data_IF_379021064144
#
_entry.id   IF_379021064144
#
_cell.length_a   1.000
_cell.length_b   1.000
_cell.length_c   1.000
_cell.angle_alpha   90.00
_cell.angle_beta   90.00
_cell.angle_gamma   90.00
#
_symmetry.space_group_name_H-M   'P 1'
#
loop_
_entity.id
_entity.type
_entity.pdbx_description
1 polymer ?
#
# COMPACT_ATOMS: atom_id res chain seq x y z
N UNK A 1 17.63 11.31 -12.00
CA UNK A 1 17.34 10.03 -12.30
C UNK A 1 18.14 9.52 -11.62
N UNK A 2 19.03 9.39 -11.15
CA UNK A 2 19.91 8.80 -10.44
C UNK A 2 19.40 8.35 -9.35
N UNK A 3 18.81 8.91 -7.98
CA UNK A 3 17.92 8.61 -6.95
C UNK A 3 16.63 7.68 -7.07
N UNK A 4 16.42 7.92 -7.84
CA UNK A 4 14.15 7.15 -8.47
C UNK A 4 14.55 6.50 -9.76
N UNK A 5 15.82 5.84 -10.56
CA UNK A 5 16.01 4.84 -11.68
C UNK A 5 15.22 3.41 -11.46
N UNK A 6 15.39 3.28 -10.08
CA UNK A 6 14.73 1.91 -9.97
C UNK A 6 13.47 2.06 -9.23
N UNK A 7 12.78 3.75 -9.08
CA UNK A 7 11.15 3.00 -8.26
C UNK A 7 10.47 2.98 -9.11
N UNK A 8 9.26 2.63 -9.13
CA UNK A 8 8.38 2.13 -9.88
C UNK A 8 7.25 3.70 -10.00
N UNK A 9 6.59 3.61 -11.33
CA UNK A 9 6.25 4.53 -11.86
C UNK A 9 5.03 5.40 -10.57
N UNK A 10 4.64 4.69 -9.63
CA UNK A 10 3.87 5.34 -8.55
C UNK A 10 4.36 6.21 -8.05
N UNK A 11 5.73 6.12 -7.54
CA UNK A 11 6.48 6.79 -6.62
C UNK A 11 7.22 8.26 -7.72
N UNK A 12 7.67 8.06 -8.82
CA UNK A 12 7.50 9.44 -9.93
C UNK A 12 6.30 10.28 -9.89
N UNK A 13 5.25 9.61 -10.24
CA UNK A 13 3.71 10.40 -10.43
C UNK A 13 3.59 11.29 -8.76
N UNK A 14 3.59 10.44 -7.78
CA UNK A 14 3.47 10.97 -6.57
C UNK A 14 4.61 12.26 -6.10
N UNK A 15 5.77 12.11 -6.56
CA UNK A 15 6.97 13.23 -6.53
C UNK A 15 6.60 14.08 -6.95
N UNK A 16 6.16 14.11 -8.29
CA UNK A 16 5.77 15.19 -9.41
C UNK A 16 4.08 15.51 -8.96
N UNK A 17 3.34 15.09 -8.65
CA UNK A 17 2.17 15.47 -7.96
C UNK A 17 2.57 16.52 -6.57
N UNK A 18 3.69 16.40 -5.77
CA UNK A 18 3.84 16.93 -4.74
C UNK A 18 5.21 18.19 -5.31
N UNK A 19 5.54 18.31 -6.11
CA UNK A 19 6.60 19.22 -6.90
C UNK A 19 5.48 20.45 -7.24
N UNK A 20 4.38 19.69 -8.20
CA UNK A 20 3.35 20.58 -8.63
C UNK A 20 2.43 21.80 -7.88
N UNK A 21 2.11 20.46 -6.66
CA UNK A 21 1.37 21.06 -5.25
C UNK A 21 2.33 21.97 -5.29
N UNK A 22 3.45 22.52 -4.69
CA UNK A 22 4.50 23.94 -4.32
C UNK A 22 3.88 25.03 -5.33
N UNK A 23 4.41 24.60 -6.57
CA UNK A 23 4.71 25.82 -8.06
C UNK A 23 2.71 25.94 -7.70
N UNK A 24 1.93 25.40 -7.86
CA UNK A 24 0.82 25.65 -7.90
C UNK A 24 -0.07 26.89 -6.93
N UNK A 25 0.81 26.65 -5.83
CA UNK A 25 0.46 27.56 -4.24
C UNK A 25 1.57 28.58 -4.37
N UNK A 26 2.71 28.77 -4.37
CA UNK A 26 3.93 29.52 -4.34
C UNK A 26 4.53 29.89 -5.02
N UNK A 27 4.14 29.63 -7.02
CA UNK A 27 4.78 30.25 -7.75
C UNK A 27 5.86 29.15 -8.36
N UNK A 28 5.92 29.02 -9.68
CA UNK A 28 7.08 28.34 -9.71
C UNK A 28 8.31 29.70 -10.11
N UNK A 29 8.90 29.26 -9.21
CA UNK A 29 10.29 29.93 -9.08
C UNK A 29 12.29 29.10 -8.97
N UNK A 30 12.95 29.76 -8.79
CA UNK A 30 14.78 28.89 -8.50
C UNK A 30 14.56 28.82 -7.25
N UNK A 31 14.73 27.45 -7.53
CA UNK A 31 14.95 26.80 -5.47
C UNK A 31 15.45 27.77 -4.70
N UNK A 32 16.34 28.53 -5.02
CA UNK A 32 17.50 29.32 -4.30
C UNK A 32 15.98 30.72 -4.09
N UNK A 33 15.22 30.72 -4.59
CA UNK A 33 14.40 32.19 -3.92
C UNK A 33 13.14 31.43 -3.34
N UNK A 34 12.94 30.17 -3.08
CA UNK A 34 12.30 30.11 -1.81
C UNK A 34 12.67 30.42 -0.59
N UNK A 35 12.07 30.86 0.67
CA UNK A 35 12.37 31.25 2.20
C UNK A 35 11.31 29.92 2.96
N UNK A 36 12.01 30.40 3.91
CA UNK A 36 11.06 29.02 4.59
C UNK A 36 10.05 29.57 5.53
N UNK A 37 9.30 31.32 5.04
CA UNK A 37 8.03 31.24 5.50
C UNK A 37 7.23 31.05 3.83
N UNK A 38 7.73 31.03 2.85
CA UNK A 38 6.89 30.43 1.70
C UNK A 38 6.73 28.68 2.02
N UNK A 39 7.76 28.03 2.73
CA UNK A 39 7.23 26.45 3.38
C UNK A 39 6.38 26.69 4.31
N UNK A 40 6.71 27.86 4.95
CA UNK A 40 5.52 27.56 6.45
C UNK A 40 3.91 27.61 6.06
N UNK A 41 3.61 28.78 4.47
CA UNK A 41 2.87 28.88 4.52
C UNK A 41 2.08 28.05 3.19
N UNK A 42 3.40 27.39 2.45
CA UNK A 42 2.45 26.07 2.10
C UNK A 42 2.34 25.28 2.90
N UNK A 43 2.61 24.86 3.97
CA UNK A 43 2.06 23.73 5.55
C UNK A 43 0.91 24.36 5.60
N UNK A 44 0.42 25.97 5.49
CA UNK A 44 -0.68 26.00 6.47
C UNK A 44 -1.74 26.01 5.50
N UNK A 45 -1.59 26.15 4.29
CA UNK A 45 -2.44 25.55 2.90
C UNK A 45 -2.46 24.20 2.78
N UNK A 46 -1.96 23.29 3.14
CA UNK A 46 -1.97 22.06 3.45
C UNK A 46 -3.04 21.37 4.82
N UNK A 47 -2.67 21.92 5.65
CA UNK A 47 -3.67 21.77 6.56
C UNK A 47 -4.89 22.55 6.41
N UNK A 48 -5.11 23.69 5.65
CA UNK A 48 -6.15 24.47 5.65
C UNK A 48 -7.21 23.58 4.69
N UNK A 49 -6.43 22.54 3.73
CA UNK A 49 -7.06 21.94 2.58
C UNK A 49 -7.61 20.24 3.63
N UNK A 50 -7.54 20.35 4.61
CA UNK A 50 -8.08 19.12 5.71
C UNK A 50 -6.81 18.18 5.40
N UNK A 51 -5.48 18.17 5.20
CA UNK A 51 -4.53 16.92 4.93
C UNK A 51 -4.32 17.09 6.58
N UNK A 52 -4.00 15.20 7.30
CA UNK A 52 -4.21 15.18 8.37
C UNK A 52 -1.85 16.04 8.72
N UNK A 53 -1.39 16.05 9.77
CA UNK A 53 -0.16 15.88 9.50
C UNK A 53 0.58 14.54 9.69
N UNK A 54 0.08 13.83 9.92
CA UNK A 54 1.25 12.60 8.70
C UNK A 54 1.18 12.99 7.32
N UNK A 55 0.49 13.46 6.56
CA UNK A 55 -0.29 13.50 5.26
C UNK A 55 0.83 14.92 4.66
N UNK A 56 0.84 15.56 6.11
CA UNK A 56 2.12 16.64 5.34
C UNK A 56 3.30 16.40 5.90
N UNK A 57 3.42 15.75 6.94
CA UNK A 57 4.67 15.60 7.32
C UNK A 57 5.65 14.81 6.06
N UNK A 58 4.66 13.67 5.48
CA UNK A 58 4.99 12.88 3.86
C UNK A 58 5.16 13.82 2.87
N UNK A 59 4.65 14.93 2.84
CA UNK A 59 4.85 15.57 1.59
C UNK A 59 5.79 16.74 1.79
N UNK A 60 6.12 17.00 2.93
CA UNK A 60 7.31 17.96 3.24
C UNK A 60 8.67 16.90 3.11
N UNK A 61 8.43 15.70 3.13
CA UNK A 61 9.78 14.72 2.98
C UNK A 61 9.98 14.45 1.71
N UNK A 62 9.18 14.42 1.17
CA UNK A 62 9.45 14.37 -0.57
C UNK A 62 9.93 15.46 -1.33
N UNK A 63 9.36 16.67 -1.05
CA UNK A 63 9.91 18.27 -1.11
C UNK A 63 11.13 18.14 -0.53
N UNK A 64 11.57 18.07 0.69
CA UNK A 64 13.14 18.14 1.11
C UNK A 64 14.14 17.09 0.62
N UNK A 65 13.67 16.03 0.09
CA UNK A 65 14.28 15.22 -0.70
C UNK A 65 14.90 15.39 -2.32
N UNK A 66 13.61 16.22 -2.90
CA UNK A 66 13.80 16.73 -4.19
C UNK A 66 14.70 18.04 -4.30
N UNK A 67 14.37 18.52 -3.09
CA UNK A 67 15.49 20.16 -3.52
C UNK A 67 16.40 19.98 -2.98
N UNK A 68 17.00 18.93 -1.86
CA UNK A 68 18.35 18.45 -1.44
C UNK A 68 18.94 17.92 -2.91
N UNK A 69 18.43 16.99 -3.34
CA UNK A 69 19.14 16.20 -4.13
C UNK A 69 19.07 17.71 -5.50
N UNK A 70 18.78 18.81 -5.40
CA UNK A 70 18.45 19.73 -6.95
C UNK A 70 19.77 20.82 -6.09
N UNK A 71 19.86 20.65 -5.09
CA UNK A 71 21.11 21.96 -4.38
C UNK A 71 22.26 20.90 -4.49
N UNK A 72 22.24 19.90 -4.47
CA UNK A 72 23.68 18.48 -4.59
C UNK A 72 24.02 18.22 -6.13
N UNK A 73 23.19 18.35 -6.70
CA UNK A 73 23.37 18.18 -8.28
C UNK A 73 23.52 19.08 -8.72
N UNK A 74 23.29 20.57 -8.55
CA UNK A 74 23.59 21.82 -9.32
C UNK A 74 24.56 22.37 -8.47
N UNK A 75 25.25 22.06 -7.47
CA UNK A 75 26.29 22.21 -6.79
C UNK A 75 25.91 24.42 -6.42
N UNK A 76 24.39 24.10 -5.97
CA UNK A 76 23.80 25.32 -5.40
C UNK A 76 24.28 25.81 -4.10
N UNK A 77 24.61 27.06 -3.73
CA UNK A 77 24.71 27.89 -2.48
C UNK A 77 23.40 28.25 -1.55
N UNK A 78 22.68 27.72 -1.27
CA UNK A 78 21.32 28.05 -0.68
C UNK A 78 21.01 26.77 0.24
N UNK A 79 20.34 27.14 1.21
CA UNK A 79 19.74 25.90 2.24
C UNK A 79 18.44 25.70 1.81
N UNK A 80 18.24 24.80 2.08
CA UNK A 80 16.17 24.27 1.77
C UNK A 80 15.46 24.67 2.51
N UNK A 81 14.67 25.51 1.99
CA UNK A 81 13.94 26.34 2.55
C UNK A 81 12.63 25.46 3.27
N UNK A 82 12.59 24.44 2.57
CA UNK A 82 11.51 23.08 3.64
C UNK A 82 11.98 22.78 4.55
N UNK A 83 13.71 22.74 5.30
CA UNK A 83 14.26 21.63 6.09
C UNK A 83 13.38 21.94 7.58
N UNK A 84 13.63 23.64 7.71
CA UNK A 84 13.35 23.64 8.71
C UNK A 84 11.92 24.71 9.50
N UNK A 85 10.92 24.09 8.67
CA UNK A 85 9.81 24.55 9.05
C UNK A 85 9.09 23.61 10.14
N UNK A 86 8.52 24.10 10.96
CA UNK A 86 7.99 23.18 12.04
C UNK A 86 6.97 22.65 11.53
N UNK A 87 6.71 21.32 11.62
CA UNK A 87 5.37 20.83 11.30
C UNK A 87 4.46 19.82 12.42
N UNK A 88 3.52 20.28 13.02
CA UNK A 88 2.59 19.97 14.02
C UNK A 88 2.69 18.25 14.44
N UNK A 89 2.73 17.93 15.33
CA UNK A 89 2.42 16.55 15.80
C UNK A 89 1.10 16.16 16.40
N UNK A 90 0.06 16.28 15.75
CA UNK A 90 -1.21 16.11 16.27
C UNK A 90 -1.55 14.26 15.66
N UNK A 91 -2.54 13.74 16.65
CA UNK A 91 -3.17 12.58 16.43
C UNK A 91 -4.10 12.85 15.93
N UNK A 92 -3.90 13.45 14.41
CA UNK A 92 -5.56 13.81 13.58
C UNK A 92 -5.89 12.56 12.66
N UNK A 93 -4.94 11.52 12.65
CA UNK A 93 -5.41 10.51 12.00
C UNK A 93 -6.21 9.21 12.75
N UNK A 94 -6.98 9.31 11.99
CA UNK A 94 -8.21 8.67 11.73
C UNK A 94 -7.43 6.42 12.12
N UNK A 95 -7.47 5.95 13.48
CA UNK A 95 -6.93 5.03 13.51
C UNK A 95 -8.16 3.86 13.42
N UNK A 96 -7.87 2.90 12.12
CA UNK A 96 -8.87 2.11 12.02
C UNK A 96 -8.90 0.69 13.47
N UNK A 97 -10.39 0.64 13.74
CA UNK A 97 -10.53 -0.41 15.00
C UNK A 97 -10.28 -2.00 14.34
N UNK A 98 -9.67 -2.84 15.11
CA UNK A 98 -9.70 -4.16 14.98
C UNK A 98 -11.29 -4.39 14.67
N UNK A 99 -11.39 -5.57 14.20
CA UNK A 99 -12.43 -6.40 13.49
C UNK A 99 -12.42 -7.22 14.76
N UNK A 100 -13.99 -7.20 15.33
CA UNK A 100 -14.23 -8.26 16.28
C UNK A 100 -14.10 -9.60 15.98
N UNK A 101 -13.81 -10.38 16.74
CA UNK A 101 -13.31 -12.15 16.55
C UNK A 101 -14.92 -12.71 15.85
N UNK A 102 -15.80 -12.04 16.65
CA UNK A 102 -17.43 -12.54 15.87
C UNK A 102 -17.64 -12.00 14.57
N UNK A 103 -17.21 -11.12 14.26
CA UNK A 103 -17.27 -10.49 13.04
C UNK A 103 -16.64 -10.91 12.29
N UNK A 104 -15.06 -11.57 12.48
CA UNK A 104 -14.11 -12.40 11.57
C UNK A 104 -14.87 -13.77 11.25
N UNK A 105 -15.32 -14.28 12.08
CA UNK A 105 -15.96 -15.80 12.26
C UNK A 105 -17.23 -15.53 11.33
N UNK A 106 -18.01 -14.96 11.49
CA UNK A 106 -19.04 -14.62 10.76
C UNK A 106 -18.77 -14.60 8.94
N UNK A 107 -17.84 -13.23 8.80
CA UNK A 107 -16.64 -13.29 7.45
C UNK A 107 -16.65 -14.61 6.78
N UNK A 108 -15.99 -15.42 7.76
CA UNK A 108 -15.18 -16.63 7.29
C UNK A 108 -16.70 -18.08 6.81
N UNK A 109 -17.51 -17.60 7.40
CA UNK A 109 -18.84 -19.07 7.38
C UNK A 109 -19.30 -17.96 5.60
N UNK A 110 -19.59 -16.59 5.48
CA UNK A 110 -19.93 -15.93 4.53
C UNK A 110 -19.08 -16.22 3.52
N UNK A 111 -17.96 -16.22 3.29
CA UNK A 111 -16.88 -16.80 2.45
C UNK A 111 -16.98 -17.77 2.22
N UNK A 112 -17.18 -19.28 2.81
CA UNK A 112 -17.61 -20.53 2.38
C UNK A 112 -19.02 -20.54 1.64
N UNK A 113 -20.42 -19.87 1.89
CA UNK A 113 -21.35 -19.50 1.33
C UNK A 113 -21.42 -19.32 0.27
N UNK A 114 -20.75 -17.79 -0.21
CA UNK A 114 -20.64 -17.39 -1.35
C UNK A 114 -19.68 -18.19 -2.32
N UNK A 115 -19.04 -18.42 -2.09
CA UNK A 115 -17.63 -19.74 -2.53
C UNK A 115 -17.06 -18.64 -3.88
N UNK A 116 -16.45 -17.87 -3.93
CA UNK A 116 -16.30 -16.99 -5.45
C UNK A 116 -14.70 -16.65 -4.67
N UNK A 117 -14.21 -16.56 -6.05
CA UNK A 117 -12.20 -16.00 -6.38
C UNK A 117 -12.14 -14.68 -4.85
N UNK A 118 -13.46 -13.91 -4.73
CA UNK A 118 -13.12 -12.65 -3.89
C UNK A 118 -13.41 -13.41 -2.31
N UNK A 119 -13.87 -14.01 -2.36
CA UNK A 119 -14.01 -14.43 -0.88
C UNK A 119 -13.10 -15.70 -0.71
N UNK A 120 -12.06 -16.23 -1.86
CA UNK A 120 -11.47 -16.92 -1.36
C UNK A 120 -10.01 -15.94 -0.82
N UNK A 121 -10.14 -14.92 -1.40
CA UNK A 121 -9.03 -13.82 -1.00
C UNK A 121 -8.91 -13.62 0.36
N UNK A 122 -10.30 -13.10 0.92
CA UNK A 122 -10.33 -12.80 2.02
C UNK A 122 -10.17 -14.11 3.18
N UNK A 123 -10.90 -14.98 2.91
CA UNK A 123 -10.47 -16.04 3.42
C UNK A 123 -9.42 -16.70 3.95
N UNK A 124 -8.46 -16.36 2.82
CA UNK A 124 -6.82 -16.84 2.73
C UNK A 124 -6.39 -15.62 3.66
N UNK A 125 -6.54 -14.42 3.45
CA UNK A 125 -5.88 -13.45 4.61
C UNK A 125 -6.39 -13.11 5.74
N UNK A 126 -7.50 -13.69 6.07
CA UNK A 126 -8.46 -13.82 7.60
C UNK A 126 -7.24 -14.99 8.40
N UNK A 127 -6.49 -15.48 7.98
CA UNK A 127 -6.07 -16.73 8.89
C UNK A 127 -4.47 -16.99 8.90
N UNK A 128 -3.86 -16.08 7.65
CA UNK A 128 -3.03 -15.79 7.53
C UNK A 128 -1.74 -14.73 7.51
N UNK A 129 -2.83 -13.41 7.49
CA UNK A 129 -2.08 -11.69 7.67
C UNK A 129 -1.54 -11.76 7.15
N UNK A 130 -0.78 -12.32 5.65
CA UNK A 130 -0.49 -11.86 4.71
C UNK A 130 -0.66 -10.43 4.15
N UNK A 131 -0.16 -9.60 3.69
CA UNK A 131 -0.84 -8.37 3.20
C UNK A 131 -1.37 -8.47 1.63
N UNK A 132 -2.47 -7.34 1.77
CA UNK A 132 -3.41 -8.24 0.64
C UNK A 132 -2.77 -8.02 -0.82
N UNK A 133 -1.52 -7.10 -1.11
CA UNK A 133 -0.66 -7.12 -2.43
C UNK A 133 0.30 -8.34 -2.32
N UNK A 134 0.33 -9.32 -1.18
CA UNK A 134 0.82 -10.59 -1.50
C UNK A 134 0.13 -11.72 -1.94
N UNK A 135 -1.06 -11.52 -0.86
CA UNK A 135 -2.49 -12.85 -1.16
C UNK A 135 -2.49 -12.68 -2.32
N UNK A 136 -3.43 -11.44 -2.84
CA UNK A 136 -3.87 -11.35 -4.30
C UNK A 136 -2.52 -11.47 -5.51
N UNK A 137 -1.24 -11.60 -4.99
CA UNK A 137 -0.28 -11.15 -6.30
C UNK A 137 0.32 -13.08 -6.55
N UNK A 138 -0.43 -14.24 -5.48
CA UNK A 138 0.23 -15.33 -5.46
C UNK A 138 -0.12 -16.17 -6.83
N UNK A 139 1.06 -16.89 -7.29
CA UNK A 139 1.03 -17.75 -8.14
C UNK A 139 0.33 -19.31 -7.90
N UNK A 140 -0.16 -20.24 -8.62
CA UNK A 140 -0.69 -21.39 -8.10
C UNK A 140 0.33 -22.19 -7.19
N UNK A 141 1.13 -22.20 -7.62
CA UNK A 141 2.69 -22.99 -7.27
C UNK A 141 3.39 -22.58 -5.91
N UNK A 142 2.67 -21.62 -5.33
CA UNK A 142 3.34 -21.03 -4.10
C UNK A 142 2.12 -22.02 -3.26
N UNK A 143 1.26 -22.58 -3.35
CA UNK A 143 0.38 -23.15 -2.55
C UNK A 143 0.50 -24.44 -2.98
N UNK A 144 1.08 -24.95 -1.19
CA UNK A 144 1.54 -26.39 -1.31
C UNK A 144 0.69 -26.98 -0.35
N UNK A 145 -0.09 -27.70 -0.83
CA UNK A 145 -0.99 -28.73 0.03
C UNK A 145 -0.78 -30.59 0.05
N UNK A 146 0.42 -30.52 -0.83
CA UNK A 146 0.92 -32.04 -0.07
C UNK A 146 1.74 -31.79 0.55
N UNK A 147 2.01 -32.60 1.90
CA UNK A 147 3.01 -33.18 2.73
C UNK A 147 2.11 -33.06 4.07
N UNK A 148 2.93 -32.85 5.38
CA UNK A 148 2.23 -33.30 6.54
C UNK A 148 1.50 -31.84 6.86
N UNK A 149 2.17 -30.41 6.65
CA UNK A 149 1.68 -29.38 6.98
C UNK A 149 1.88 -28.74 5.50
N UNK A 150 0.11 -28.14 5.17
CA UNK A 150 -0.40 -27.07 3.96
C UNK A 150 0.09 -25.70 4.06
N UNK A 151 0.95 -25.29 3.53
CA UNK A 151 1.67 -24.49 3.45
C UNK A 151 1.60 -22.94 2.28
N UNK A 152 1.89 -21.69 2.30
CA UNK A 152 2.21 -21.00 0.91
C UNK A 152 3.54 -20.85 1.06
N UNK A 153 4.79 -20.73 -0.15
CA UNK A 153 5.64 -20.26 -0.09
C UNK A 153 5.96 -18.79 -0.39
N UNK A 154 5.52 -18.10 0.02
CA UNK A 154 5.74 -16.91 -0.54
C UNK A 154 7.22 -16.35 -0.66
N UNK A 155 7.20 -16.42 -2.18
CA UNK A 155 8.69 -15.39 -2.64
C UNK A 155 8.26 -14.61 -3.64
N UNK A 156 9.38 -14.31 -4.51
CA UNK A 156 8.99 -12.18 -5.34
C UNK A 156 8.34 -13.59 -6.53
N UNK A 157 7.45 -12.59 -7.52
CA UNK A 157 7.24 -13.01 -8.95
C UNK A 157 7.55 -11.77 -9.63
N UNK A 158 7.86 -11.93 -11.23
CA UNK A 158 7.71 -10.59 -11.80
C UNK A 158 6.58 -9.45 -11.51
N UNK A 159 5.32 -10.35 -11.06
CA UNK A 159 4.52 -9.20 -11.44
C UNK A 159 3.75 -8.85 -9.77
N UNK A 160 4.87 -8.86 -8.71
CA UNK A 160 4.79 -9.18 -7.61
C UNK A 160 5.72 -8.87 -6.84
N UNK A 161 6.39 -7.73 -6.33
CA UNK A 161 7.20 -7.66 -5.34
C UNK A 161 6.80 -7.61 -3.76
N UNK A 162 8.00 -7.99 -3.06
CA UNK A 162 7.66 -8.17 -1.75
C UNK A 162 8.45 -6.72 -1.07
N UNK A 163 8.05 -6.36 0.21
CA UNK A 163 7.91 -5.22 0.34
C UNK A 163 9.31 -4.86 0.88
N UNK A 164 9.61 -5.95 2.18
CA UNK A 164 11.29 -6.10 2.12
C UNK A 164 12.18 -7.65 1.76
N UNK A 165 13.22 -8.00 1.95
CA UNK A 165 13.69 -9.30 1.63
C UNK A 165 13.31 -10.34 2.79
N UNK A 166 12.86 -9.85 3.94
CA UNK A 166 12.49 -10.49 5.10
C UNK A 166 11.17 -11.08 5.25
N UNK A 167 10.01 -10.59 4.03
CA UNK A 167 8.88 -10.59 3.52
C UNK A 167 8.90 -12.16 3.01
N UNK A 168 9.73 -12.43 2.23
CA UNK A 168 10.21 -14.12 1.63
C UNK A 168 9.85 -15.09 2.95
N UNK A 169 8.86 -15.87 3.25
CA UNK A 169 8.67 -17.18 3.78
C UNK A 169 7.63 -18.11 4.06
N UNK A 170 7.35 -19.14 4.63
CA UNK A 170 6.66 -19.80 4.54
C UNK A 170 5.60 -19.55 5.38
N UNK A 171 4.09 -19.63 5.13
CA UNK A 171 3.19 -19.43 5.79
C UNK A 171 2.09 -20.78 5.68
N UNK A 172 2.01 -21.47 6.78
CA UNK A 172 0.64 -22.38 7.34
C UNK A 172 -0.85 -21.89 6.90
N UNK A 173 -0.98 -23.06 6.37
CA UNK A 173 -2.50 -22.64 5.59
C UNK A 173 -3.41 -23.40 6.82
N UNK A 174 -4.43 -22.69 7.72
CA UNK A 174 -5.06 -23.59 8.93
C UNK A 174 -6.57 -23.15 8.38
N UNK A 175 -7.67 -23.72 9.27
CA UNK A 175 -8.66 -23.29 8.97
C UNK A 175 -9.66 -22.51 7.79
N UNK A 176 -10.24 -21.31 7.35
CA UNK A 176 -10.36 -20.81 6.31
C UNK A 176 -9.45 -20.87 5.40
N UNK A 177 -7.82 -20.30 5.90
CA UNK A 177 -7.53 -20.35 4.74
C UNK A 177 -6.75 -21.31 4.39
N UNK A 178 -7.00 -22.35 4.53
CA UNK A 178 -7.05 -23.70 3.92
C UNK A 178 -7.89 -23.90 3.40
N UNK A 179 -9.09 -23.95 3.73
CA UNK A 179 -10.25 -23.92 3.12
C UNK A 179 -10.30 -23.21 1.45
N UNK A 180 -9.51 -21.96 1.41
CA UNK A 180 -9.65 -21.32 0.21
C UNK A 180 -8.21 -21.50 -0.28
N UNK A 181 -7.64 -22.11 0.29
CA UNK A 181 -6.09 -22.43 -0.94
C UNK A 181 -6.63 -23.91 -1.65
N UNK A 182 -7.58 -24.67 -0.84
CA UNK A 182 -8.03 -26.08 -1.53
C UNK A 182 -8.72 -25.71 -2.74
N UNK A 183 -9.95 -24.00 -3.02
CA UNK A 183 -10.45 -24.16 -3.65
C UNK A 183 -9.75 -23.44 -4.76
N UNK A 184 -8.81 -22.40 -4.59
CA UNK A 184 -7.69 -21.83 -5.32
C UNK A 184 -7.10 -23.24 -5.92
N UNK A 185 -6.49 -24.29 -6.06
CA UNK A 185 -6.18 -25.09 -6.31
C UNK A 185 -6.73 -26.45 -7.15
N UNK A 186 -8.38 -26.38 -6.71
CA UNK A 186 -9.63 -27.17 -7.58
C UNK A 186 -9.72 -26.14 -9.16
N UNK A 187 -9.24 -25.49 -8.81
CA UNK A 187 -9.31 -24.22 -10.56
C UNK A 187 -7.96 -24.04 -11.54
N UNK A 188 -7.64 -25.49 -11.97
CA UNK A 188 -6.14 -25.40 -12.00
C UNK A 188 -5.91 -24.70 -13.72
N UNK A 189 -6.81 -24.24 -13.72
CA UNK A 189 -6.25 -23.68 -15.30
C UNK A 189 -5.58 -22.43 -15.78
N UNK A 190 -5.18 -21.83 -14.29
CA UNK A 190 -4.71 -20.60 -13.93
C UNK A 190 -3.34 -20.27 -13.22
N UNK A 191 -2.21 -19.24 -14.41
CA UNK A 191 -1.14 -19.50 -13.42
C UNK A 191 -0.99 -18.94 -11.94
N UNK A 192 -2.20 -17.86 -12.05
CA UNK A 192 -2.22 -16.65 -10.78
C UNK A 192 -3.38 -17.31 -9.94
N UNK A 193 -3.18 -17.46 -8.71
CA UNK A 193 -4.10 -17.98 -7.36
C UNK A 193 -5.42 -16.37 -7.85
N UNK A 194 -5.10 -15.41 -8.26
CA UNK A 194 -6.57 -14.00 -8.92
C UNK A 194 -6.21 -13.96 -9.88
N UNK A 195 -6.61 -14.24 -10.93
CA UNK A 195 -6.08 -14.38 -12.60
C UNK A 195 -7.03 -12.62 -13.09
N UNK A 196 -7.95 -12.37 -12.28
CA UNK A 196 -8.65 -11.03 -12.05
C UNK A 196 -7.61 -9.85 -12.01
N UNK A 197 -6.83 -10.12 -10.71
CA UNK A 197 -5.93 -8.93 -10.27
C UNK A 197 -4.38 -8.85 -11.07
N UNK A 198 -3.77 -9.75 -12.22
CA UNK A 198 -2.88 -9.95 -12.12
C UNK A 198 -2.71 -9.93 -13.36
N UNK A 199 -1.22 -9.88 -14.18
CA UNK A 199 -0.91 -9.57 -15.42
C UNK A 199 0.81 -10.24 -15.18
N UNK A 200 1.22 -10.38 -16.62
CA UNK A 200 2.65 -11.00 -16.56
C UNK A 200 3.44 -9.57 -15.84
N UNK A 201 3.02 -8.83 -15.63
CA UNK A 201 4.19 -7.38 -14.93
C UNK A 201 3.50 -6.86 -13.78
N UNK A 202 2.56 -7.17 -12.93
CA UNK A 202 1.97 -6.28 -11.99
C UNK A 202 0.74 -7.23 -11.60
N UNK A 203 0.37 -6.95 -10.23
CA UNK A 203 -0.43 -7.20 -9.12
C UNK A 203 -1.06 -6.19 -9.09
N UNK A 204 -2.54 -5.83 -9.94
CA UNK A 204 -3.69 -4.74 -9.35
C UNK A 204 -4.31 -5.21 -7.51
N UNK A 205 -3.40 -4.58 -6.73
CA UNK A 205 -4.01 -4.50 -5.21
C UNK A 205 -4.77 -3.75 -5.00
N UNK A 206 -4.92 -2.35 -5.77
CA UNK A 206 -6.36 -1.39 -5.50
C UNK A 206 -6.99 -2.13 -6.02
N UNK A 207 -7.49 -2.67 -7.21
CA UNK A 207 -8.41 -3.46 -7.44
C UNK A 207 -9.49 -4.67 -6.36
N UNK A 208 -8.36 -5.40 -5.92
CA UNK A 208 -8.69 -6.24 -4.65
C UNK A 208 -8.66 -5.71 -3.45
N UNK A 209 -8.07 -4.34 -3.14
CA UNK A 209 -8.80 -3.53 -1.93
C UNK A 209 -10.35 -2.98 -2.22
N UNK A 210 -10.01 -2.59 -3.37
CA UNK A 210 -11.80 -1.76 -3.62
C UNK A 210 -12.69 -2.90 -3.15
N UNK A 211 -12.82 -4.36 -4.21
CA UNK A 211 -13.73 -5.22 -4.43
C UNK A 211 -13.74 -5.36 -2.40
N UNK A 212 -13.01 -5.99 -2.00
CA UNK A 212 -12.99 -6.46 -0.82
C UNK A 212 -13.28 -6.11 0.23
N UNK A 213 -13.12 -4.40 0.32
CA UNK A 213 -13.45 -3.36 1.20
C UNK A 213 -14.71 -3.10 1.20
N UNK A 214 -15.54 -3.29 0.05
CA UNK A 214 -17.08 -2.71 -0.43
C UNK A 214 -17.61 -3.88 0.03
N UNK A 215 -17.42 -5.38 0.25
CA UNK A 215 -18.18 -6.43 0.54
C UNK A 215 -17.93 -6.36 2.08
N UNK A 216 -16.85 -5.88 2.84
CA UNK A 216 -16.54 -5.68 3.78
C UNK A 216 -17.67 -4.91 4.85
N UNK A 217 -17.55 -3.62 4.46
CA UNK A 217 -18.30 -2.61 5.14
C UNK A 217 -19.32 -2.79 5.23
N UNK A 218 -19.94 -3.95 4.39
CA UNK A 218 -21.52 -4.42 5.24
C UNK A 218 -21.50 -5.45 6.25
N UNK A 219 -20.70 -5.79 7.22
CA UNK A 219 -20.12 -6.90 7.52
C UNK A 219 -19.33 -6.87 9.16
N UNK A 220 -19.00 -5.51 9.10
CA UNK A 220 -17.97 -5.29 10.18
C UNK A 220 -18.84 -3.80 10.80
N UNK A 221 -18.10 -3.29 11.82
CA UNK A 221 -18.65 -2.19 13.00
C UNK A 221 -18.04 -1.15 12.01
N UNK A 222 -18.70 0.23 12.45
CA UNK A 222 -18.11 1.15 11.64
C UNK A 222 -16.70 1.66 11.97
N UNK A 223 -15.45 1.91 11.40
CA UNK A 223 -14.29 2.45 11.54
C UNK A 223 -13.53 0.70 11.28
N UNK A 224 -13.62 0.12 10.92
CA UNK A 224 -13.16 -1.44 10.64
C UNK A 224 -12.14 -1.22 9.29
N UNK A 225 -13.12 -0.94 8.44
CA UNK A 225 -12.63 -0.96 7.31
C UNK A 225 -13.00 0.71 6.38
#
# INVERSE_FOLDING_TARGET
>A
RLKGSNKDKVFHIGAERNVQSVIDVLGDRPVDEYASSDAASYRDYLLKKGLTTNSVKRNFSTIRSIINLCIQEHGLDCKNAFSRVYLPDLDDSKKRKPIPIENIRQIQQDCREEDDEARWLVALISDTGMRLSEAAGLHINDIILDGDIAYINLTPHPWRNLKTKGSKRQIPLVGSSLWAAQRIKNDPHHTYAFPRYNTTSTTNANSASAAINKWLKQRVPEGCV
#
